data_IF_621928591819
#
_entry.id   IF_621928591819
#
_cell.length_a   1.000
_cell.length_b   1.000
_cell.length_c   1.000
_cell.angle_alpha   90.00
_cell.angle_beta   90.00
_cell.angle_gamma   90.00
#
_symmetry.space_group_name_H-M   'P 1'
#
loop_
_entity.id
_entity.type
_entity.pdbx_description
1 polymer ?
#
# COMPACT_ATOMS: atom_id res chain seq x y z
N UNK A 1 11.93 -2.45 -12.39
CA UNK A 1 10.93 -2.29 -11.31
C UNK A 1 11.00 -0.94 -10.94
N UNK A 2 9.53 -0.53 -10.77
CA UNK A 2 8.89 0.87 -10.54
C UNK A 2 8.44 0.96 -9.01
N UNK A 3 9.26 2.36 -8.66
CA UNK A 3 8.66 2.27 -7.18
C UNK A 3 8.03 3.56 -7.02
N UNK A 4 6.88 3.14 -5.83
CA UNK A 4 6.20 4.46 -6.03
C UNK A 4 5.54 4.90 -4.47
N UNK A 5 6.34 5.82 -4.05
CA UNK A 5 5.84 6.21 -2.34
C UNK A 5 5.03 6.88 -3.13
N UNK A 6 3.63 6.41 -1.59
CA UNK A 6 2.37 6.97 -1.70
C UNK A 6 2.06 7.03 -0.16
N UNK A 7 0.38 7.73 -0.22
CA UNK A 7 0.08 8.12 0.99
C UNK A 7 -1.48 6.94 0.55
N UNK A 8 -1.30 6.47 1.39
CA UNK A 8 -2.78 5.79 1.51
C UNK A 8 -3.64 5.94 2.72
N UNK A 9 -4.45 6.63 1.88
CA UNK A 9 -6.08 6.80 2.89
C UNK A 9 -7.39 6.18 3.10
N UNK A 10 -8.04 5.78 3.95
CA UNK A 10 -9.08 5.15 4.11
C UNK A 10 -10.27 5.53 5.27
N UNK A 11 -11.11 5.12 4.85
CA UNK A 11 -12.38 5.08 5.78
C UNK A 11 -13.35 3.70 6.04
N UNK A 12 -13.05 3.11 6.99
CA UNK A 12 -14.13 1.84 7.08
C UNK A 12 -14.55 1.83 8.66
N UNK A 13 -15.51 1.21 8.50
CA UNK A 13 -15.92 0.81 10.24
C UNK A 13 -15.85 1.76 11.07
N UNK A 14 -16.17 3.40 10.96
CA UNK A 14 -15.65 4.57 11.61
C UNK A 14 -14.50 4.56 11.95
N UNK A 15 -13.16 4.06 11.69
CA UNK A 15 -12.04 3.89 11.56
C UNK A 15 -11.39 4.83 10.27
N UNK A 16 -10.65 5.63 10.50
CA UNK A 16 -9.77 6.54 9.43
C UNK A 16 -8.11 6.10 9.54
N UNK A 17 -7.64 5.62 8.61
CA UNK A 17 -6.28 5.28 8.08
C UNK A 17 -6.01 6.57 7.56
N UNK A 18 -4.75 6.92 7.35
CA UNK A 18 -3.62 7.82 6.52
C UNK A 18 -2.13 7.38 7.09
N UNK A 19 -1.56 6.63 6.12
CA UNK A 19 -0.72 6.01 6.14
C UNK A 19 0.33 6.64 4.86
N UNK A 20 1.89 6.20 5.03
CA UNK A 20 2.63 6.15 3.44
C UNK A 20 3.04 4.70 3.55
N UNK A 21 3.24 4.08 2.37
CA UNK A 21 3.70 3.04 1.62
C UNK A 21 4.52 2.92 0.54
N UNK A 22 5.26 2.16 0.55
CA UNK A 22 6.31 1.83 -0.51
C UNK A 22 5.59 0.66 -1.42
N UNK A 23 5.37 0.83 -2.85
CA UNK A 23 4.40 0.07 -3.67
C UNK A 23 5.85 -0.63 -4.43
N UNK A 24 6.38 -1.70 -4.88
CA UNK A 24 7.57 -2.34 -5.98
C UNK A 24 6.48 -2.80 -6.94
N UNK A 25 6.35 -2.47 -8.14
CA UNK A 25 6.39 -2.89 -9.53
C UNK A 25 7.34 -3.76 -10.16
N UNK A 26 6.79 -5.45 -10.24
CA UNK A 26 7.69 -5.44 -11.35
C UNK A 26 6.31 -5.84 -12.89
N UNK A 27 7.24 -5.06 -14.14
CA UNK A 27 7.23 -5.01 -15.20
C UNK A 27 7.71 -5.91 -16.48
N UNK A 28 6.78 -6.47 -16.89
CA UNK A 28 7.08 -7.14 -18.58
C UNK A 28 6.33 -6.69 -19.21
N UNK A 29 7.25 -6.31 -20.45
CA UNK A 29 7.00 -5.34 -21.60
C UNK A 29 5.83 -4.39 -21.15
N UNK A 30 6.19 -3.28 -19.99
CA UNK A 30 5.46 -2.54 -20.01
C UNK A 30 3.82 -2.76 -19.06
N UNK A 31 3.88 -4.03 -19.15
CA UNK A 31 2.75 -4.69 -18.29
C UNK A 31 3.03 -4.76 -16.67
N UNK A 32 2.81 -4.67 -15.31
CA UNK A 32 2.65 -5.25 -14.53
C UNK A 32 2.28 -6.56 -14.21
N UNK A 33 3.44 -6.94 -13.72
CA UNK A 33 3.07 -8.76 -13.53
C UNK A 33 3.22 -8.93 -11.57
N UNK A 34 3.79 -8.41 -10.84
CA UNK A 34 3.58 -8.67 -9.61
C UNK A 34 4.06 -6.69 -9.30
N UNK A 35 3.26 -7.19 -7.71
CA UNK A 35 3.54 -5.92 -6.78
C UNK A 35 3.65 -6.20 -5.26
N UNK A 36 4.65 -5.95 -4.63
CA UNK A 36 5.02 -6.16 -3.32
C UNK A 36 4.80 -4.29 -2.47
N UNK A 37 4.16 -4.58 -1.60
CA UNK A 37 3.23 -3.40 -0.74
C UNK A 37 4.26 -3.44 0.53
N UNK A 38 4.68 -2.66 0.71
CA UNK A 38 6.06 -2.20 1.76
C UNK A 38 5.15 -0.85 3.14
N UNK A 39 4.60 -1.40 3.81
CA UNK A 39 3.35 -0.61 4.71
C UNK A 39 4.73 -0.11 5.85
N UNK A 40 4.31 1.48 5.68
CA UNK A 40 5.35 1.87 6.96
C UNK A 40 4.98 1.72 8.52
N UNK A 41 3.54 1.57 8.71
CA UNK A 41 2.78 1.16 9.80
C UNK A 41 1.37 -0.57 9.58
N UNK A 42 2.29 -1.58 9.59
CA UNK A 42 1.83 -2.27 9.55
C UNK A 42 0.79 -2.50 10.29
N UNK A 43 0.87 -2.36 11.85
CA UNK A 43 -0.24 -2.60 13.07
C UNK A 43 -1.40 -1.66 12.67
N UNK A 44 -1.11 -0.29 12.37
CA UNK A 44 -2.36 0.58 11.88
C UNK A 44 -3.49 0.29 10.50
N UNK A 45 -2.26 -0.64 10.13
CA UNK A 45 -3.10 -0.83 8.54
C UNK A 45 -3.46 -2.33 9.30
N UNK A 46 -3.22 -3.08 9.45
CA UNK A 46 -3.65 -4.55 10.24
C UNK A 46 -4.71 -3.98 11.33
N UNK A 47 -5.19 -2.92 11.85
CA UNK A 47 -6.07 -2.77 12.67
C UNK A 47 -7.15 -2.24 11.86
N UNK A 48 -7.04 -1.57 10.72
CA UNK A 48 -8.09 -0.83 9.41
C UNK A 48 -8.90 -1.98 8.99
N UNK A 49 -8.29 -2.80 8.66
CA UNK A 49 -8.61 -4.32 7.86
C UNK A 49 -9.35 -5.05 8.74
N UNK A 50 -9.41 -5.21 9.90
CA UNK A 50 -9.82 -5.80 11.14
C UNK A 50 -11.64 -5.60 11.07
#
# INVERSE_FOLDING_TARGET
HVFVWERFTGKRKGQTLDTTEVVIFKLEKGIVTEAINFQSDYPAVAKFWS
#
